data_IF_941687286286
#
_entry.id   IF_941687286286
#
_cell.length_a   1.000
_cell.length_b   1.000
_cell.length_c   1.000
_cell.angle_alpha   90.00
_cell.angle_beta   90.00
_cell.angle_gamma   90.00
#
_symmetry.space_group_name_H-M   'P 1'
#
loop_
_entity.id
_entity.type
_entity.pdbx_description
1 polymer ?
#
# COMPACT_ATOMS: atom_id res chain seq x y z
N UNK A 1 13.18 -9.73 -40.72
CA UNK A 1 11.92 -9.14 -41.18
C UNK A 1 10.39 -10.07 -40.26
N UNK A 2 11.02 -11.31 -40.01
CA UNK A 2 9.56 -12.24 -39.52
C UNK A 2 9.54 -11.53 -37.97
N UNK A 3 10.44 -11.32 -37.53
CA UNK A 3 10.62 -11.68 -35.52
C UNK A 3 9.30 -10.51 -35.17
N UNK A 4 9.06 -9.43 -36.00
CA UNK A 4 8.35 -8.00 -35.44
C UNK A 4 7.01 -8.37 -35.79
N UNK A 5 6.49 -9.34 -36.81
CA UNK A 5 4.98 -9.64 -36.68
C UNK A 5 4.79 -10.91 -35.40
N UNK A 6 5.59 -11.63 -34.99
CA UNK A 6 5.71 -12.43 -33.42
C UNK A 6 5.70 -11.11 -31.98
N UNK A 7 7.14 -9.78 -32.67
CA UNK A 7 6.87 -9.29 -31.33
C UNK A 7 6.20 -8.56 -31.13
N UNK A 8 5.29 -7.82 -31.96
CA UNK A 8 3.95 -6.41 -32.12
C UNK A 8 2.80 -7.32 -31.45
N UNK A 9 2.44 -8.03 -32.11
CA UNK A 9 1.43 -9.06 -30.54
C UNK A 9 1.86 -9.23 -29.12
N UNK A 10 2.92 -9.65 -28.98
CA UNK A 10 3.42 -9.97 -27.70
C UNK A 10 3.54 -8.31 -26.91
N UNK A 11 3.80 -7.56 -27.64
CA UNK A 11 4.23 -6.39 -26.72
C UNK A 11 2.86 -5.34 -26.73
N UNK A 12 2.08 -5.80 -27.49
CA UNK A 12 0.52 -5.53 -27.43
C UNK A 12 -0.35 -6.49 -26.09
N UNK A 13 -0.21 -7.40 -26.54
CA UNK A 13 -0.71 -8.56 -24.83
C UNK A 13 -0.16 -8.10 -23.74
N UNK A 14 1.32 -7.92 -23.85
CA UNK A 14 2.40 -7.38 -22.33
C UNK A 14 1.53 -6.13 -22.03
N UNK A 15 1.27 -5.06 -23.09
CA UNK A 15 1.05 -3.25 -22.32
C UNK A 15 -0.58 -3.67 -22.04
N UNK A 16 -1.68 -4.37 -22.69
CA UNK A 16 -2.97 -4.81 -22.09
C UNK A 16 -3.10 -5.29 -20.83
N UNK A 17 -1.74 -6.15 -20.37
CA UNK A 17 -2.36 -7.52 -19.50
C UNK A 17 -1.76 -5.86 -17.93
N UNK A 18 -0.95 -4.97 -18.12
CA UNK A 18 -0.29 -4.26 -17.49
C UNK A 18 -1.49 -3.39 -16.99
N UNK A 19 -1.86 -2.65 -18.28
CA UNK A 19 -3.10 -1.55 -18.18
C UNK A 19 -4.41 -2.49 -17.32
N UNK A 20 -4.61 -3.55 -17.44
CA UNK A 20 -5.21 -4.35 -16.99
C UNK A 20 -5.47 -4.87 -15.56
N UNK A 21 -4.08 -4.79 -15.12
CA UNK A 21 -3.06 -5.07 -13.57
C UNK A 21 -3.36 -3.88 -13.31
N UNK A 22 -3.15 -2.31 -13.91
CA UNK A 22 -2.82 -1.25 -13.37
C UNK A 22 -4.19 -0.89 -13.02
N UNK A 23 -5.29 -0.92 -13.46
CA UNK A 23 -7.17 -0.97 -13.33
C UNK A 23 -7.57 -1.31 -12.23
N UNK A 24 -6.82 -3.02 -12.02
CA UNK A 24 -7.31 -4.04 -11.24
C UNK A 24 -6.62 -3.51 -9.90
N UNK A 25 -5.43 -2.58 -9.80
CA UNK A 25 -5.22 -2.21 -8.45
C UNK A 25 -5.90 -1.28 -7.76
N UNK A 26 -6.19 -0.04 -8.73
CA UNK A 26 -7.11 1.27 -8.34
C UNK A 26 -7.94 0.73 -7.88
N UNK A 27 -8.98 -0.09 -8.78
CA UNK A 27 -10.25 -0.47 -8.31
C UNK A 27 -10.08 -1.26 -6.87
N UNK A 28 -8.74 -2.11 -6.43
CA UNK A 28 -8.46 -2.84 -4.94
C UNK A 28 -8.74 -1.70 -3.92
N UNK A 29 -8.58 -0.71 -4.16
CA UNK A 29 -8.16 0.37 -3.11
C UNK A 29 -7.56 0.62 -2.51
N UNK A 30 -6.25 -0.29 -3.14
CA UNK A 30 -4.73 -0.39 -2.28
C UNK A 30 -4.22 1.75 -2.40
N UNK A 31 -4.54 2.10 -2.69
CA UNK A 31 -4.15 3.57 -2.86
C UNK A 31 -4.98 4.54 -1.86
N UNK A 32 -6.25 3.91 -1.49
CA UNK A 32 -6.64 4.51 -0.19
C UNK A 32 -5.93 4.70 1.00
N UNK A 33 -4.81 3.53 1.09
CA UNK A 33 -4.47 2.98 2.47
C UNK A 33 -3.01 4.18 2.19
N UNK A 34 -2.48 4.96 1.58
CA UNK A 34 -1.56 5.31 0.84
C UNK A 34 -2.47 7.05 1.52
N UNK A 35 -3.09 7.53 1.25
CA UNK A 35 -3.41 8.89 1.57
C UNK A 35 -4.13 8.66 3.29
N UNK A 36 -4.20 7.32 4.08
CA UNK A 36 -3.88 7.68 5.20
C UNK A 36 -2.53 7.87 6.13
N UNK A 37 -1.54 6.77 5.49
CA UNK A 37 -0.42 6.94 5.72
C UNK A 37 0.12 8.38 5.76
N UNK A 38 -0.14 8.94 4.67
CA UNK A 38 0.66 10.59 4.20
C UNK A 38 -0.05 11.27 5.10
N UNK A 39 -1.50 11.22 5.55
CA UNK A 39 -1.80 12.06 6.90
C UNK A 39 -1.19 11.79 8.23
N UNK A 40 -1.11 10.23 8.43
CA UNK A 40 -0.34 10.51 9.59
C UNK A 40 1.31 10.76 9.62
N UNK A 41 2.02 10.63 8.53
CA UNK A 41 3.29 11.70 8.81
C UNK A 41 3.22 12.60 8.58
N UNK A 42 2.26 13.62 8.07
CA UNK A 42 2.31 15.17 8.37
C UNK A 42 1.44 15.89 9.84
N UNK A 43 0.96 15.20 10.44
CA UNK A 43 0.11 15.63 11.66
C UNK A 43 0.59 14.67 12.83
N UNK A 44 1.14 13.45 12.75
CA UNK A 44 1.26 12.99 14.08
C UNK A 44 2.80 12.76 14.36
N UNK A 45 3.76 13.41 14.08
CA UNK A 45 5.25 14.70 14.22
C UNK A 45 4.73 14.70 15.96
N UNK A 46 4.03 15.81 15.88
CA UNK A 46 3.38 16.39 16.69
C UNK A 46 2.41 15.64 18.49
N UNK A 47 2.32 14.19 18.22
CA UNK A 47 1.75 13.80 19.10
C UNK A 47 2.44 13.06 19.98
N UNK A 48 2.24 12.89 21.33
CA UNK A 48 3.26 12.63 22.61
C UNK A 48 3.01 11.02 22.37
N UNK A 49 3.63 10.12 22.70
CA UNK A 49 3.59 8.43 22.07
C UNK A 49 2.72 8.53 23.57
N UNK A 50 2.31 7.24 23.75
CA UNK A 50 1.21 7.33 25.10
C UNK A 50 1.84 6.57 25.58
N UNK A 51 2.49 6.87 26.58
CA UNK A 51 3.25 6.42 27.96
C UNK A 51 2.53 5.06 28.02
N UNK A 52 3.15 4.13 28.01
CA UNK A 52 2.88 2.48 28.23
C UNK A 52 3.12 2.68 29.56
N UNK A 53 1.13 2.67 30.36
CA UNK A 53 1.57 2.80 31.86
C UNK A 53 1.42 1.17 32.02
N UNK A 54 2.87 0.52 32.40
CA UNK A 54 2.82 -0.19 32.95
C UNK A 54 1.58 -1.13 34.16
N UNK A 55 0.50 -1.26 33.90
CA UNK A 55 -0.77 -1.80 34.41
C UNK A 55 -0.46 -3.22 35.10
N UNK A 56 0.77 -3.90 35.26
CA UNK A 56 1.21 -5.07 35.62
C UNK A 56 1.68 -5.03 37.26
N UNK A 57 1.92 -3.82 37.91
CA UNK A 57 2.27 -4.01 39.16
C UNK A 57 1.92 -4.22 40.51
N UNK A 58 0.02 -3.07 40.53
CA UNK A 58 -1.11 -3.27 40.91
C UNK A 58 -1.44 -5.29 41.86
N UNK A 59 -1.23 -5.87 41.15
CA UNK A 59 -2.36 -7.03 41.22
C UNK A 59 -1.27 -8.21 42.39
N UNK A 60 0.07 -7.85 43.00
CA UNK A 60 0.70 -8.93 43.70
C UNK A 60 0.88 -8.72 45.65
N UNK A 61 -0.07 -7.91 46.18
CA UNK A 61 0.34 -7.83 47.15
C UNK A 61 -1.05 -7.31 48.04
N UNK A 62 -2.11 -7.96 47.62
CA UNK A 62 -3.32 -7.91 48.84
C UNK A 62 -3.30 -9.65 48.80
#
# INVERSE_FOLDING_TARGET
MNSLLLLIPVALFLGLLGLAAFFWSVRSGQFDDLDGAATRILFDDDKPLPRKSDSSVGSRVA
#
